data_IF_279272893858
#
_entry.id   IF_279272893858
#
_cell.length_a   1.000
_cell.length_b   1.000
_cell.length_c   1.000
_cell.angle_alpha   90.00
_cell.angle_beta   90.00
_cell.angle_gamma   90.00
#
_symmetry.space_group_name_H-M   'P 1'
#
loop_
_entity.id
_entity.type
_entity.pdbx_description
1 polymer ?
#
# COMPACT_ATOMS: atom_id res chain seq x y z
N UNK A 1 2.15 18.65 12.96
CA UNK A 1 1.89 20.41 12.02
C UNK A 1 1.26 20.27 10.66
N UNK A 2 1.18 19.00 10.11
CA UNK A 2 -0.14 19.80 8.70
C UNK A 2 -1.78 20.00 9.20
N UNK A 3 -1.92 18.94 10.26
CA UNK A 3 -3.45 19.27 10.14
C UNK A 3 -3.95 20.44 11.40
N UNK A 4 -2.40 21.28 11.88
CA UNK A 4 -2.64 22.01 12.60
C UNK A 4 -2.85 23.42 11.56
N UNK A 5 -2.04 23.09 10.22
CA UNK A 5 -1.82 23.43 9.16
C UNK A 5 -3.11 24.04 8.43
N UNK A 6 -3.70 22.88 8.27
CA UNK A 6 -5.23 22.36 7.51
C UNK A 6 -6.51 23.11 8.73
N UNK A 7 -6.10 23.44 10.02
CA UNK A 7 -7.29 24.19 10.69
C UNK A 7 -7.23 25.35 10.90
N UNK A 8 -5.87 25.89 10.42
CA UNK A 8 -5.35 27.46 10.59
C UNK A 8 -6.20 28.42 9.32
N UNK A 9 -6.04 27.23 8.00
CA UNK A 9 -6.58 27.58 7.09
C UNK A 9 -8.04 27.53 6.98
N UNK A 10 -8.84 26.39 7.46
CA UNK A 10 -9.86 26.65 7.68
C UNK A 10 -10.58 27.87 8.77
N UNK A 11 -9.90 28.23 9.83
CA UNK A 11 -10.03 28.93 10.47
C UNK A 11 -10.25 30.57 9.92
N UNK A 12 -8.87 30.70 8.77
CA UNK A 12 -9.04 31.82 8.24
C UNK A 12 -9.66 32.02 7.24
N UNK A 13 -10.48 30.84 6.09
CA UNK A 13 -11.15 31.11 5.72
C UNK A 13 -13.11 31.24 5.91
N UNK A 14 -13.03 30.92 7.27
CA UNK A 14 -13.99 31.40 7.87
C UNK A 14 -14.33 32.92 8.25
N UNK A 15 -13.25 33.07 8.67
CA UNK A 15 -12.86 34.79 8.93
C UNK A 15 -13.23 35.38 8.00
N UNK A 16 -12.29 35.28 6.69
CA UNK A 16 -12.68 35.46 5.23
C UNK A 16 -13.85 35.95 5.16
N UNK A 17 -14.82 34.47 5.41
CA UNK A 17 -16.55 35.13 5.10
C UNK A 17 -17.04 35.63 5.70
N UNK A 18 -16.89 35.67 6.58
CA UNK A 18 -17.31 36.75 8.12
C UNK A 18 -17.11 38.03 7.18
N UNK A 19 -15.81 38.54 6.74
CA UNK A 19 -15.53 39.88 6.29
C UNK A 19 -16.20 40.12 4.91
N UNK A 20 -16.52 39.15 4.03
CA UNK A 20 -16.91 38.98 3.19
C UNK A 20 -18.58 39.26 2.87
N UNK A 21 -18.87 38.76 3.55
CA UNK A 21 -20.31 39.05 4.15
C UNK A 21 -21.01 40.26 4.25
N UNK A 22 -20.01 41.23 4.77
CA UNK A 22 -20.41 42.83 5.29
C UNK A 22 -19.99 43.61 4.03
N UNK A 23 -19.16 43.08 3.04
CA UNK A 23 -18.97 43.51 2.26
C UNK A 23 -20.10 43.63 0.83
N UNK A 24 -20.42 44.88 -0.35
CA UNK A 24 -21.40 44.74 -0.74
C UNK A 24 -21.22 44.85 -2.45
N UNK A 25 -20.51 43.45 -2.36
CA UNK A 25 -20.10 42.66 -3.53
C UNK A 25 -20.99 41.07 -3.91
N UNK A 26 -21.69 41.57 -4.99
CA UNK A 26 -22.18 40.29 -5.53
C UNK A 26 -21.85 38.55 -5.31
N UNK A 27 -22.88 38.07 -4.74
CA UNK A 27 -22.62 37.12 -3.86
C UNK A 27 -22.21 35.99 -5.03
N UNK A 28 -22.15 36.03 -5.97
CA UNK A 28 -21.55 35.12 -7.30
C UNK A 28 -19.84 35.24 -6.96
N UNK A 29 -19.73 36.20 -6.78
CA UNK A 29 -17.84 36.89 -6.86
C UNK A 29 -17.61 36.51 -5.83
N UNK A 30 -18.22 36.62 -4.40
CA UNK A 30 -17.82 35.96 -3.46
C UNK A 30 -17.37 34.54 -3.30
N UNK A 31 -18.34 33.89 -4.13
CA UNK A 31 -18.69 32.42 -3.94
C UNK A 31 -17.12 31.82 -4.82
N UNK A 32 -17.08 32.50 -6.00
CA UNK A 32 -16.23 31.91 -6.75
C UNK A 32 -14.51 32.47 -5.71
N UNK A 33 -14.36 33.85 -5.65
CA UNK A 33 -13.36 33.68 -4.84
C UNK A 33 -13.21 32.86 -3.88
N UNK A 34 -14.31 32.37 -3.08
CA UNK A 34 -14.17 31.08 -2.21
C UNK A 34 -13.73 30.45 -2.99
N UNK A 35 -14.03 29.55 -3.94
CA UNK A 35 -13.58 28.30 -4.25
C UNK A 35 -12.05 28.58 -4.78
N UNK A 36 -11.68 29.82 -5.36
CA UNK A 36 -10.73 29.98 -5.95
C UNK A 36 -9.38 30.26 -4.64
N UNK A 37 -9.91 30.58 -3.73
CA UNK A 37 -9.04 30.22 -2.26
C UNK A 37 -8.88 28.96 -1.42
N UNK A 38 -10.13 27.84 -1.70
CA UNK A 38 -9.93 26.77 -1.63
C UNK A 38 -9.10 26.03 -1.79
N UNK A 39 -9.10 26.02 -3.52
CA UNK A 39 -8.73 25.57 -4.64
C UNK A 39 -6.97 25.74 -4.12
N UNK A 40 -6.56 27.55 -3.99
CA UNK A 40 -4.94 27.82 -3.42
C UNK A 40 -4.80 26.77 -2.26
N UNK A 41 -5.21 27.24 -1.25
CA UNK A 41 -5.05 26.51 -0.10
C UNK A 41 -5.03 25.02 -0.07
N UNK A 42 -5.96 24.05 -0.51
CA UNK A 42 -5.41 22.63 -1.31
C UNK A 42 -4.57 22.49 -1.68
N UNK A 43 -4.20 22.99 -3.14
CA UNK A 43 -2.42 23.06 -3.49
C UNK A 43 -1.53 23.33 -2.43
N UNK A 44 -1.61 24.19 -2.11
CA UNK A 44 -0.53 24.85 -1.16
C UNK A 44 -0.05 23.43 0.10
N UNK A 45 -1.35 23.17 0.81
CA UNK A 45 -1.09 22.59 1.53
C UNK A 45 -0.78 20.59 0.86
N UNK A 46 -1.20 20.51 -0.20
CA UNK A 46 -0.38 19.21 -1.16
C UNK A 46 0.80 19.64 -1.11
N UNK A 47 1.37 21.05 -1.58
CA UNK A 47 2.55 21.05 -1.77
C UNK A 47 3.76 21.13 -0.53
N UNK A 48 2.95 21.57 0.74
CA UNK A 48 4.04 21.75 1.99
C UNK A 48 4.20 20.18 2.38
N UNK A 49 3.50 19.47 1.75
CA UNK A 49 3.61 17.66 2.60
C UNK A 49 5.15 17.49 1.66
N UNK A 50 5.72 17.58 1.91
CA UNK A 50 7.19 17.43 1.23
C UNK A 50 8.20 15.99 1.94
N UNK A 51 7.10 14.89 2.62
CA UNK A 51 7.40 13.97 2.69
C UNK A 51 6.48 12.59 2.03
N UNK A 52 5.72 13.40 1.14
CA UNK A 52 5.03 12.74 0.73
C UNK A 52 5.30 12.82 -1.15
N UNK A 53 5.81 11.60 -1.69
CA UNK A 53 5.48 11.39 -3.32
C UNK A 53 4.63 11.85 -3.87
N UNK A 54 4.54 12.67 -4.38
CA UNK A 54 3.35 13.69 -5.47
C UNK A 54 3.49 12.75 -7.25
N UNK A 55 2.83 11.85 -7.29
CA UNK A 55 2.30 11.90 -8.71
C UNK A 55 1.47 12.25 -9.58
N UNK A 56 1.59 13.01 -10.49
CA UNK A 56 0.28 13.14 -11.71
C UNK A 56 0.13 12.89 -12.62
N UNK A 57 -0.91 11.89 -13.36
CA UNK A 57 -0.81 11.29 -14.57
C UNK A 57 -2.03 12.39 -15.57
N UNK A 58 -1.90 12.67 -16.16
CA UNK A 58 -3.29 13.39 -17.37
C UNK A 58 -2.44 13.53 -18.85
N UNK A 59 -2.49 12.20 -19.50
CA UNK A 59 -1.99 11.59 -20.42
C UNK A 59 -3.04 12.31 -21.72
N UNK A 60 -4.38 12.65 -21.23
CA UNK A 60 -5.13 13.24 -22.15
C UNK A 60 -5.27 14.70 -22.44
N UNK A 61 -4.16 15.45 -21.33
CA UNK A 61 -4.31 16.81 -21.04
C UNK A 61 -5.64 17.67 -20.48
N UNK A 62 -6.26 16.85 -20.01
CA UNK A 62 -7.41 17.75 -19.26
C UNK A 62 -7.28 18.55 -18.73
N UNK A 63 -8.05 19.07 -18.86
CA UNK A 63 -8.16 21.31 -18.42
C UNK A 63 -9.13 21.52 -17.57
N UNK A 64 -9.78 20.53 -17.36
CA UNK A 64 -11.20 20.81 -16.90
C UNK A 64 -11.90 22.11 -16.75
N UNK A 65 -11.58 22.52 -18.31
CA UNK A 65 -12.13 24.03 -18.89
C UNK A 65 -13.94 23.62 -18.80
N UNK A 66 -14.56 22.69 -19.50
CA UNK A 66 -15.31 22.07 -19.92
C UNK A 66 -15.77 21.29 -18.51
N UNK A 67 -16.80 21.77 -18.11
CA UNK A 67 -17.75 21.32 -16.73
C UNK A 67 -17.97 19.55 -17.31
N UNK A 68 -17.95 19.10 -16.07
CA UNK A 68 -18.19 17.42 -16.15
C UNK A 68 -18.12 17.16 -14.51
N UNK A 69 -18.92 15.24 -14.70
CA UNK A 69 -19.27 14.70 -12.93
C UNK A 69 -16.99 14.17 -12.88
N UNK A 70 -16.62 14.60 -11.99
CA UNK A 70 -15.43 14.10 -11.55
C UNK A 70 -15.86 13.26 -10.98
N UNK A 71 -15.62 11.68 -11.09
CA UNK A 71 -15.78 10.51 -10.38
C UNK A 71 -14.38 10.09 -9.80
N UNK A 72 -14.20 10.10 -8.86
CA UNK A 72 -13.10 9.20 -7.75
C UNK A 72 -13.17 8.32 -6.67
N UNK A 73 -12.28 7.62 -6.62
CA UNK A 73 -11.98 6.08 -5.28
C UNK A 73 -11.90 7.12 -4.16
N UNK A 74 -12.12 6.29 -2.92
CA UNK A 74 -12.45 7.56 -2.27
C UNK A 74 -11.65 6.49 -0.98
N UNK A 75 -10.17 6.78 -1.08
CA UNK A 75 -9.20 5.97 0.34
C UNK A 75 -8.99 7.01 1.61
N UNK A 76 -8.80 7.86 1.65
CA UNK A 76 -8.88 9.00 2.85
C UNK A 76 -8.90 10.55 2.48
N UNK A 77 -9.08 11.01 3.83
CA UNK A 77 -9.32 12.04 4.00
C UNK A 77 -8.60 12.88 2.75
N UNK A 78 -7.82 12.77 2.76
CA UNK A 78 -6.93 13.58 1.71
C UNK A 78 -7.08 14.04 -0.03
N UNK A 79 -8.22 13.14 -0.50
CA UNK A 79 -8.46 12.60 -1.65
C UNK A 79 -9.62 13.80 -1.67
N UNK A 80 -10.27 14.60 -0.96
CA UNK A 80 -11.29 15.87 -0.72
C UNK A 80 -10.43 16.77 -1.70
N UNK A 81 -8.84 17.33 -0.43
CA UNK A 81 -7.93 18.13 -0.76
C UNK A 81 -7.27 17.88 -2.47
N UNK A 82 -7.18 16.83 -2.63
CA UNK A 82 -6.21 16.21 -4.21
C UNK A 82 -7.77 17.00 -5.12
N UNK A 83 -8.74 16.44 -5.40
CA UNK A 83 -9.96 16.48 -6.34
C UNK A 83 -10.25 18.35 -5.89
N UNK A 84 -10.39 18.79 -5.03
CA UNK A 84 -10.17 20.66 -4.93
C UNK A 84 -8.96 21.36 -5.66
N UNK A 85 -7.70 20.98 -5.40
CA UNK A 85 -6.45 21.22 -5.81
C UNK A 85 -6.09 20.88 -7.73
N UNK A 86 -7.47 20.50 -8.31
CA UNK A 86 -7.61 19.70 -9.70
C UNK A 86 -8.02 21.48 -10.62
N UNK A 87 -8.79 21.84 -10.10
CA UNK A 87 -9.63 22.81 -10.35
C UNK A 87 -10.67 24.09 -9.62
N UNK A 88 -10.44 24.96 -9.27
CA UNK A 88 -11.17 26.20 -8.46
C UNK A 88 -13.14 26.18 -9.02
N UNK A 89 -13.05 25.47 -10.33
CA UNK A 89 -14.47 25.83 -10.40
C UNK A 89 -15.37 24.09 -10.08
N UNK A 90 -15.44 23.53 -8.96
CA UNK A 90 -15.22 22.52 -8.59
C UNK A 90 -16.33 22.71 -7.63
N UNK A 91 -17.42 21.65 -7.46
CA UNK A 91 -18.17 21.57 -6.35
C UNK A 91 -18.52 20.16 -5.90
N UNK A 92 -18.41 19.86 -4.59
CA UNK A 92 -18.65 18.32 -4.46
C UNK A 92 -19.68 17.97 -3.52
N UNK A 93 -20.47 16.98 -3.67
CA UNK A 93 -21.35 16.08 -3.03
C UNK A 93 -20.94 15.77 -1.93
N UNK A 94 -21.30 16.14 -0.70
CA UNK A 94 -20.70 15.52 0.89
C UNK A 94 -21.84 14.57 1.23
N UNK A 95 -21.26 14.07 2.59
CA UNK A 95 -21.80 13.00 3.37
C UNK A 95 -22.01 14.13 4.68
N UNK A 96 -22.83 13.20 5.64
CA UNK A 96 -23.37 13.92 6.93
C UNK A 96 -22.27 14.70 7.97
N UNK A 97 -20.96 14.06 8.12
CA UNK A 97 -19.91 14.18 8.49
C UNK A 97 -19.02 15.46 7.83
N UNK A 98 -19.20 15.97 6.91
CA UNK A 98 -18.67 16.84 6.01
C UNK A 98 -19.36 18.10 6.09
N UNK A 99 -20.65 18.00 6.30
CA UNK A 99 -21.35 19.12 5.90
C UNK A 99 -21.75 19.51 7.11
N UNK A 100 -21.88 18.71 8.46
CA UNK A 100 -21.40 19.25 9.77
C UNK A 100 -20.84 19.46 10.27
N UNK A 101 -19.59 19.58 9.98
CA UNK A 101 -17.91 19.52 10.36
C UNK A 101 -18.04 21.16 11.34
N UNK A 102 -17.50 21.31 12.61
CA UNK A 102 -17.54 22.83 12.98
C UNK A 102 -16.23 23.16 12.21
N UNK A 103 -15.70 22.74 11.75
CA UNK A 103 -14.23 23.17 11.13
C UNK A 103 -14.40 23.75 9.68
N UNK A 104 -14.84 23.14 8.53
CA UNK A 104 -15.39 23.07 7.77
C UNK A 104 -16.63 23.00 6.98
N UNK A 105 -17.84 22.74 7.94
CA UNK A 105 -19.06 22.58 7.23
C UNK A 105 -19.68 24.14 6.85
N UNK A 106 -18.91 25.52 7.43
CA UNK A 106 -19.59 27.00 7.24
C UNK A 106 -19.30 26.78 5.63
N UNK A 107 -17.87 26.33 5.84
CA UNK A 107 -17.33 26.97 4.29
C UNK A 107 -17.10 26.11 3.09
N UNK A 108 -18.14 25.35 3.04
CA UNK A 108 -18.38 24.10 2.35
C UNK A 108 -20.09 24.77 1.64
N UNK A 109 -20.56 24.86 2.84
CA UNK A 109 -21.97 25.44 2.58
C UNK A 109 -22.07 26.54 1.87
N UNK A 110 -20.98 27.86 2.36
CA UNK A 110 -21.44 28.78 1.96
C UNK A 110 -20.50 28.79 0.27
N UNK A 111 -19.96 28.07 -0.14
CA UNK A 111 -19.13 27.93 -1.55
C UNK A 111 -19.98 26.75 -2.57
N UNK A 112 -21.25 26.27 -1.77
CA UNK A 112 -22.71 25.76 -2.51
C UNK A 112 -22.10 24.23 -3.23
N UNK A 113 -21.84 23.57 -2.05
CA UNK A 113 -21.37 22.18 -1.80
C UNK A 113 -22.84 21.38 -1.56
N UNK A 114 -23.00 20.26 -1.92
CA UNK A 114 -24.27 19.55 -1.77
C UNK A 114 -24.05 18.36 -0.43
N UNK A 115 -24.65 18.47 -0.23
CA UNK A 115 -25.76 17.27 0.68
C UNK A 115 -26.18 16.14 0.54
N UNK A 116 -25.33 14.90 0.14
CA UNK A 116 -25.81 13.60 -0.39
C UNK A 116 -27.48 13.13 0.48
N UNK A 117 -27.56 13.62 1.66
CA UNK A 117 -28.97 13.69 2.90
C UNK A 117 -30.09 14.10 1.88
N UNK A 118 -30.14 15.19 1.51
CA UNK A 118 -31.10 15.91 0.77
C UNK A 118 -31.86 14.67 -0.38
N UNK A 119 -31.32 14.16 -1.09
CA UNK A 119 -31.59 13.37 -1.95
C UNK A 119 -30.85 13.82 -3.35
N UNK A 120 -30.72 13.56 -4.53
CA UNK A 120 -29.90 13.89 -6.02
C UNK A 120 -31.38 14.80 -6.90
N UNK A 121 -32.55 14.34 -6.41
CA UNK A 121 -33.61 14.86 -7.32
C UNK A 121 -33.73 16.41 -6.85
N UNK A 122 -33.65 17.12 -5.58
CA UNK A 122 -33.79 18.02 -5.11
C UNK A 122 -32.48 19.30 -5.60
N UNK A 123 -31.84 18.62 -5.90
CA UNK A 123 -30.20 19.15 -6.42
C UNK A 123 -30.01 19.51 -7.92
N UNK A 124 -30.53 18.83 -8.76
CA UNK A 124 -30.42 18.55 -10.21
C UNK A 124 -30.99 19.90 -10.75
N UNK A 125 -31.66 20.85 -10.16
CA UNK A 125 -31.54 22.38 -11.21
C UNK A 125 -30.84 23.03 -10.53
N UNK A 126 -30.34 23.09 -8.92
CA UNK A 126 -29.21 23.72 -8.75
C UNK A 126 -27.62 22.99 -9.35
N UNK A 127 -27.63 22.01 -9.26
CA UNK A 127 -26.45 21.55 -10.05
C UNK A 127 -26.12 22.25 -11.67
N UNK A 128 -27.37 22.07 -12.38
CA UNK A 128 -27.83 22.62 -13.55
C UNK A 128 -27.40 23.98 -13.82
N UNK A 129 -27.76 25.06 -12.69
CA UNK A 129 -27.38 26.00 -12.56
C UNK A 129 -26.02 26.29 -12.32
N UNK A 130 -24.94 25.88 -11.48
CA UNK A 130 -23.65 25.69 -11.11
C UNK A 130 -22.77 25.22 -12.39
N UNK A 131 -23.48 24.35 -13.31
CA UNK A 131 -23.06 24.28 -14.11
C UNK A 131 -22.77 25.39 -15.38
N UNK A 132 -24.09 25.92 -15.37
CA UNK A 132 -23.88 26.77 -16.44
C UNK A 132 -23.36 28.39 -16.19
N UNK A 133 -22.62 28.03 -14.81
CA UNK A 133 -21.35 29.13 -14.26
C UNK A 133 -19.91 28.13 -14.85
N UNK A 134 -20.44 27.45 -14.91
CA UNK A 134 -18.63 26.53 -15.54
C UNK A 134 -17.91 26.02 -14.44
N UNK A 135 -19.02 25.70 -13.55
CA UNK A 135 -18.55 24.15 -12.28
C UNK A 135 -18.42 23.26 -12.51
N UNK A 136 -17.70 22.41 -12.36
CA UNK A 136 -18.17 20.67 -12.48
C UNK A 136 -18.54 20.47 -10.96
N UNK A 137 -18.89 18.95 -10.93
CA UNK A 137 -19.33 18.37 -9.55
C UNK A 137 -17.98 17.18 -9.81
N UNK A 138 -17.68 17.06 -8.16
CA UNK A 138 -17.43 16.08 -7.73
C UNK A 138 -17.68 15.08 -6.39
N UNK A 139 -17.49 13.49 -7.24
CA UNK A 139 -18.17 12.77 -6.39
C UNK A 139 -17.37 11.51 -6.02
N UNK A 140 -17.76 10.92 -4.58
CA UNK A 140 -17.08 9.78 -4.43
C UNK A 140 -18.01 8.39 -4.44
N UNK A 141 -18.31 8.15 -5.64
CA UNK A 141 -19.39 7.03 -6.11
C UNK A 141 -19.33 6.30 -4.74
N UNK A 142 -18.54 5.83 -4.05
CA UNK A 142 -18.58 4.65 -2.70
C UNK A 142 -18.80 5.21 -1.79
N UNK A 143 -19.20 6.39 -1.78
CA UNK A 143 -20.03 7.20 -0.41
C UNK A 143 -19.34 6.85 0.88
N UNK A 144 -18.28 6.07 1.41
CA UNK A 144 -17.52 6.36 2.18
C UNK A 144 -15.77 5.84 1.62
N UNK A 145 -14.93 6.28 2.55
CA UNK A 145 -13.70 5.67 2.83
C UNK A 145 -13.36 4.28 2.87
N UNK A 146 -12.50 3.51 1.85
CA UNK A 146 -12.30 2.17 2.15
C UNK A 146 -10.91 1.99 3.46
N UNK A 147 -10.99 0.78 4.28
CA UNK A 147 -10.19 0.42 4.94
C UNK A 147 -8.69 -0.18 4.76
N UNK A 148 -8.87 -0.48 3.32
CA UNK A 148 -7.64 -1.96 2.60
C UNK A 148 -7.24 -1.23 1.60
N UNK A 149 -7.73 -0.16 0.95
CA UNK A 149 -7.51 0.59 0.13
C UNK A 149 -8.14 0.24 -1.14
N UNK A 150 -9.28 -1.15 -1.20
CA UNK A 150 -9.28 -1.66 -2.41
C UNK A 150 -10.76 -0.85 -2.86
N UNK A 151 -11.29 -0.27 -4.15
CA UNK A 151 -12.31 -0.15 -4.49
C UNK A 151 -13.26 -0.84 -4.17
N UNK A 152 -14.70 0.05 -3.46
CA UNK A 152 -15.50 -0.53 -2.89
C UNK A 152 -16.46 -0.50 -4.18
N UNK A 153 -18.05 -1.05 -4.35
CA UNK A 153 -19.01 -0.89 -5.13
C UNK A 153 -19.78 0.52 -5.43
N UNK A 154 -20.00 0.71 -6.24
CA UNK A 154 -20.48 2.34 -7.03
C UNK A 154 -21.83 2.39 -6.76
N UNK A 155 -22.21 3.63 -6.15
CA UNK A 155 -23.79 3.57 -5.78
C UNK A 155 -24.15 4.65 -7.08
N UNK A 156 -25.59 4.53 -7.52
CA UNK A 156 -25.58 5.06 -8.94
C UNK A 156 -26.18 6.50 -9.07
N UNK A 157 -25.40 7.24 -7.78
CA UNK A 157 -26.16 8.47 -8.07
C UNK A 157 -25.10 9.33 -8.88
N UNK A 158 -23.55 9.23 -8.67
CA UNK A 158 -22.92 10.01 -10.01
C UNK A 158 -23.48 9.63 -11.77
N UNK A 159 -23.92 8.78 -11.84
CA UNK A 159 -24.16 8.52 -13.32
C UNK A 159 -25.64 8.92 -13.37
N UNK A 160 -26.20 8.63 -12.41
CA UNK A 160 -27.60 9.29 -12.59
C UNK A 160 -27.52 10.89 -12.90
N UNK A 161 -26.63 11.48 -12.46
CA UNK A 161 -26.63 12.81 -12.21
C UNK A 161 -25.67 13.39 -13.78
N UNK A 162 -25.23 12.30 -13.90
CA UNK A 162 -24.39 12.33 -15.78
C UNK A 162 -26.01 12.11 -16.35
N UNK A 163 -26.45 11.52 -16.54
CA UNK A 163 -27.87 11.73 -17.21
C UNK A 163 -28.65 12.75 -17.16
N UNK A 164 -29.22 13.00 -16.24
CA UNK A 164 -30.15 14.14 -16.02
C UNK A 164 -29.54 15.74 -16.14
N UNK A 165 -28.35 15.82 -16.37
CA UNK A 165 -27.01 17.10 -16.62
C UNK A 165 -27.07 16.69 -17.96
N UNK A 166 -26.56 16.08 -18.61
CA UNK A 166 -26.20 15.69 -19.72
C UNK A 166 -24.42 15.59 -19.84
N UNK A 167 -24.02 15.50 -19.07
CA UNK A 167 -22.06 15.84 -18.85
C UNK A 167 -21.47 14.86 -18.55
N UNK A 168 -20.55 14.97 -19.34
CA UNK A 168 -19.25 13.98 -19.31
C UNK A 168 -18.95 13.56 -18.16
N UNK A 169 -18.22 12.37 -17.81
CA UNK A 169 -17.44 11.64 -16.67
C UNK A 169 -15.89 12.15 -17.04
N UNK A 170 -15.87 12.14 -15.89
CA UNK A 170 -13.84 12.48 -15.73
C UNK A 170 -13.86 11.53 -14.84
N UNK A 171 -13.40 10.44 -15.05
CA UNK A 171 -12.96 9.65 -14.19
C UNK A 171 -11.64 9.42 -14.04
N UNK A 172 -11.47 9.68 -12.11
CA UNK A 172 -10.44 10.21 -11.14
C UNK A 172 -9.07 8.83 -10.63
N UNK A 173 -8.45 8.30 -11.00
CA UNK A 173 -7.92 7.02 -10.22
C UNK A 173 -6.53 7.70 -8.57
N UNK A 174 -7.54 8.06 -7.37
CA UNK A 174 -6.37 8.04 -6.17
C UNK A 174 -5.85 6.90 -5.88
N UNK A 175 -4.55 7.01 -5.92
CA UNK A 175 -3.65 5.96 -5.24
C UNK A 175 -2.67 5.81 -4.27
N UNK A 176 -2.51 5.01 -2.84
CA UNK A 176 -1.61 5.31 -1.56
C UNK A 176 -2.41 6.06 -1.09
N UNK A 177 -3.24 7.30 -0.99
CA UNK A 177 -3.47 8.05 -0.30
C UNK A 177 -4.12 7.57 1.72
N UNK A 178 -4.51 6.44 1.29
CA UNK A 178 -4.93 5.60 2.50
C UNK A 178 -3.37 5.08 3.27
N UNK A 179 -2.40 4.85 2.65
CA UNK A 179 -1.18 4.86 3.27
C UNK A 179 -1.06 6.07 3.98
N UNK A 180 -0.63 7.08 3.52
CA UNK A 180 -0.43 8.31 3.82
C UNK A 180 -1.43 8.79 5.40
N UNK A 181 -2.49 8.62 5.05
CA UNK A 181 -3.65 8.84 5.99
C UNK A 181 -4.37 7.78 6.15
N UNK A 182 -4.59 6.79 6.69
CA UNK A 182 -5.44 5.90 7.23
C UNK A 182 -6.71 6.17 7.75
N UNK A 183 -7.94 5.47 7.37
CA UNK A 183 -9.28 5.66 8.03
C UNK A 183 -9.23 5.47 9.29
N UNK A 184 -8.77 4.17 9.71
CA UNK A 184 -8.69 3.74 11.27
C UNK A 184 -8.13 4.84 12.24
N UNK A 185 -6.53 5.50 11.40
CA UNK A 185 -5.90 6.35 12.14
C UNK A 185 -5.77 7.77 11.33
N UNK A 186 -6.47 8.68 11.61
CA UNK A 186 -7.38 9.67 10.84
C UNK A 186 -5.68 10.88 11.06
N UNK A 187 -5.45 10.88 12.77
CA UNK A 187 -4.35 11.74 12.74
C UNK A 187 -2.79 11.40 12.81
N UNK A 188 -2.73 9.91 11.95
CA UNK A 188 -1.85 9.43 11.93
C UNK A 188 -1.14 9.88 10.20
N UNK A 189 -0.25 11.06 10.04
CA UNK A 189 0.61 11.11 8.90
C UNK A 189 1.64 10.49 8.53
N UNK A 190 1.82 9.85 7.48
CA UNK A 190 3.36 9.00 6.99
C UNK A 190 3.34 8.95 5.65
N UNK A 191 4.96 8.89 5.67
CA UNK A 191 5.70 9.22 4.33
C UNK A 191 4.78 7.97 3.49
N UNK A 192 4.76 8.40 2.45
CA UNK A 192 3.70 7.69 1.10
C UNK A 192 4.16 8.04 -0.26
N UNK A 193 3.33 7.70 -1.44
CA UNK A 193 3.08 8.23 -2.86
C UNK A 193 1.61 8.21 -2.84
N UNK A 194 1.28 9.71 -3.21
CA UNK A 194 -0.12 10.13 -3.57
C UNK A 194 -0.13 10.35 -4.95
N UNK A 195 -0.73 8.92 -5.37
CA UNK A 195 -0.32 9.29 -7.14
C UNK A 195 -2.23 9.47 -8.01
N UNK A 196 -2.19 10.06 -8.20
CA UNK A 196 -3.28 11.01 -9.12
C UNK A 196 -3.45 10.71 -10.61
N UNK A 197 -4.40 9.86 -11.01
CA UNK A 197 -4.09 9.75 -12.57
C UNK A 197 -5.70 9.94 -13.16
N UNK A 198 -5.44 10.76 -13.79
CA UNK A 198 -6.86 11.67 -14.77
C UNK A 198 -7.12 10.69 -15.85
N UNK A 199 -8.32 10.07 -15.87
CA UNK A 199 -8.67 8.79 -17.43
C UNK A 199 -9.46 9.73 -18.24
N UNK A 200 -9.10 9.24 -19.18
CA UNK A 200 -9.82 10.09 -20.79
C UNK A 200 -11.19 10.33 -20.43
N UNK A 201 -11.97 11.64 -20.53
CA UNK A 201 -13.30 12.03 -20.35
C UNK A 201 -14.16 11.07 -21.51
N UNK A 202 -15.63 10.46 -20.75
CA UNK A 202 -16.28 9.70 -21.12
C UNK A 202 -17.62 10.98 -21.67
N UNK A 203 -17.91 10.78 -22.32
CA UNK A 203 -18.89 11.84 -23.34
C UNK A 203 -20.35 11.16 -22.82
N UNK A 204 -20.97 12.16 -21.98
CA UNK A 204 -22.46 11.77 -21.41
C UNK A 204 -23.61 10.87 -22.32
N UNK A 205 -23.27 10.74 -23.96
CA UNK A 205 -23.95 10.06 -24.91
C UNK A 205 -23.16 8.84 -25.23
N UNK A 206 -22.08 8.51 -24.86
CA UNK A 206 -21.12 7.55 -24.83
C UNK A 206 -21.72 5.85 -24.92
N UNK A 207 -22.46 5.52 -25.77
CA UNK A 207 -23.06 4.01 -25.72
C UNK A 207 -22.25 2.70 -25.32
N UNK A 208 -20.66 3.27 -25.57
CA UNK A 208 -20.04 2.12 -25.16
C UNK A 208 -19.75 1.84 -24.21
N UNK A 209 -20.48 2.48 -22.75
CA UNK A 209 -20.02 2.03 -21.81
C UNK A 209 -22.11 1.54 -21.05
N UNK A 210 -22.40 1.61 -21.77
CA UNK A 210 -24.43 1.62 -21.57
C UNK A 210 -25.02 3.01 -21.79
N UNK A 211 -25.97 2.59 -22.00
CA UNK A 211 -27.28 3.37 -22.56
C UNK A 211 -27.89 3.98 -21.55
N UNK A 212 -27.98 3.51 -20.15
CA UNK A 212 -28.44 4.27 -19.00
C UNK A 212 -27.59 4.32 -18.01
N UNK A 213 -27.92 5.22 -17.02
CA UNK A 213 -26.99 5.20 -15.68
C UNK A 213 -26.80 3.75 -15.02
N UNK A 214 -27.26 2.99 -14.90
CA UNK A 214 -27.27 1.77 -14.58
C UNK A 214 -26.20 0.82 -15.24
N UNK A 215 -26.43 0.81 -16.37
CA UNK A 215 -25.12 -0.17 -16.87
C UNK A 215 -23.88 0.75 -17.00
N UNK A 216 -24.08 2.33 -16.71
CA UNK A 216 -22.65 3.09 -17.08
C UNK A 216 -22.34 2.81 -15.85
N UNK A 217 -22.86 2.76 -14.62
CA UNK A 217 -22.17 2.51 -13.33
C UNK A 217 -21.58 1.28 -13.36
N UNK A 218 -22.25 -0.06 -14.12
CA UNK A 218 -21.05 -1.10 -13.98
C UNK A 218 -19.76 -0.57 -14.95
N UNK A 219 -20.27 -0.47 -15.81
CA UNK A 219 -18.87 -0.68 -17.32
C UNK A 219 -17.83 0.20 -16.70
N UNK A 220 -18.04 1.44 -16.31
CA UNK A 220 -16.93 2.46 -15.68
C UNK A 220 -16.99 1.95 -14.84
N UNK A 221 -17.09 1.55 -13.27
CA UNK A 221 -16.64 1.19 -12.00
C UNK A 221 -16.03 -0.26 -12.73
N UNK A 222 -16.10 -1.37 -13.40
CA UNK A 222 -15.08 -2.05 -14.09
C UNK A 222 -13.94 -2.09 -14.49
N UNK A 223 -14.13 -0.56 -15.36
CA UNK A 223 -13.10 0.14 -16.29
C UNK A 223 -12.11 0.67 -14.96
N UNK A 224 -12.30 1.42 -13.83
CA UNK A 224 -11.70 2.20 -12.96
C UNK A 224 -11.02 1.11 -12.00
N UNK A 225 -11.56 0.01 -11.23
CA UNK A 225 -11.27 -1.16 -10.95
C UNK A 225 -10.07 -2.00 -11.75
N UNK A 226 -10.33 -2.00 -13.28
CA UNK A 226 -8.79 -2.44 -13.86
C UNK A 226 -8.08 -1.52 -14.12
N UNK A 227 -8.36 -0.19 -13.86
CA UNK A 227 -7.06 0.81 -13.72
C UNK A 227 -6.47 1.02 -12.95
N UNK A 228 -6.81 1.06 -11.92
CA UNK A 228 -6.57 0.95 -10.43
C UNK A 228 -5.58 -0.47 -9.88
N UNK A 229 -6.34 -1.82 -10.37
CA UNK A 229 -5.41 -2.58 -10.77
C UNK A 229 -3.97 -3.03 -10.94
N UNK A 230 -4.03 -2.21 -12.39
CA UNK A 230 -2.57 -1.84 -13.27
C UNK A 230 -1.91 -0.68 -12.39
N UNK A 231 -2.48 -0.04 -11.90
CA UNK A 231 -1.43 1.37 -10.91
C UNK A 231 -1.38 0.22 -9.83
N UNK A 232 -1.64 -0.57 -9.08
CA UNK A 232 -1.19 -1.35 -7.69
C UNK A 232 -0.17 -1.98 -8.26
N UNK A 233 -0.29 -3.08 -9.45
CA UNK A 233 0.81 -3.64 -10.01
C UNK A 233 1.92 -2.95 -10.23
N UNK A 234 2.24 -1.66 -11.09
CA UNK A 234 2.87 -0.90 -11.54
C UNK A 234 3.63 0.13 -10.40
N UNK A 235 3.03 0.39 -9.32
CA UNK A 235 3.50 0.56 -7.71
C UNK A 235 4.08 -0.33 -6.64
N UNK A 236 3.65 -1.78 -6.89
CA UNK A 236 4.18 -2.79 -6.19
C UNK A 236 5.71 -3.14 -6.70
N UNK A 237 6.37 -2.50 -6.72
CA UNK A 237 7.94 -2.56 -7.14
C UNK A 237 8.82 -2.13 -5.91
N UNK A 238 10.04 -3.51 -6.11
CA UNK A 238 11.40 -2.90 -5.25
C UNK A 238 12.22 -2.16 -5.33
N UNK A 239 11.85 -1.39 -6.58
CA UNK A 239 12.40 -0.35 -7.43
C UNK A 239 11.75 1.05 -6.78
N UNK A 240 10.13 1.25 -5.96
CA UNK A 240 10.12 2.20 -5.44
C UNK A 240 10.84 2.47 -4.50
N UNK A 241 11.51 3.51 -4.23
CA UNK A 241 12.07 3.82 -3.18
C UNK A 241 11.37 4.29 -1.91
N UNK A 242 9.83 4.58 -2.13
CA UNK A 242 8.73 4.53 -0.97
C UNK A 242 8.24 3.26 -0.45
N UNK A 243 8.74 1.76 -1.14
CA UNK A 243 8.40 0.83 -0.64
C UNK A 243 8.79 0.44 0.36
N UNK A 244 9.95 0.86 0.53
CA UNK A 244 11.19 0.49 1.90
C UNK A 244 10.69 1.31 2.75
N UNK A 245 10.52 2.53 2.67
CA UNK A 245 9.64 3.49 3.30
C UNK A 245 8.24 2.59 4.56
N UNK A 246 7.53 2.40 3.95
CA UNK A 246 6.26 1.66 3.96
C UNK A 246 6.70 0.40 4.99
N UNK A 247 7.79 -0.71 4.77
CA UNK A 247 8.03 -1.44 5.31
C UNK A 247 8.73 -1.27 7.00
N UNK A 248 9.59 -0.13 6.56
CA UNK A 248 9.98 0.26 7.85
C UNK A 248 8.94 0.95 8.86
N UNK A 249 8.13 1.43 8.31
CA UNK A 249 6.76 1.99 8.70
C UNK A 249 5.79 1.37 9.20
N UNK A 250 6.09 0.26 9.42
CA UNK A 250 5.55 -0.82 9.92
C UNK A 250 5.45 -0.89 11.43
N UNK A 251 6.92 -0.96 11.66
CA UNK A 251 7.83 -0.55 13.09
C UNK A 251 8.09 0.12 13.68
N UNK A 252 7.22 1.46 13.34
CA UNK A 252 7.57 2.91 14.19
C UNK A 252 6.44 2.56 15.45
N UNK A 253 6.64 3.01 16.43
CA UNK A 253 6.28 3.11 17.73
C UNK A 253 6.38 1.19 17.93
N UNK A 254 6.95 0.42 17.72
CA UNK A 254 6.90 -1.09 18.33
C UNK A 254 7.64 -0.92 19.58
N UNK A 255 9.05 -0.10 19.08
CA UNK A 255 10.05 -0.10 20.01
C UNK A 255 11.23 0.78 19.49
N UNK A 256 12.26 1.64 19.98
CA UNK A 256 13.48 2.14 19.16
C UNK A 256 14.29 1.18 18.67
N UNK A 257 14.33 0.13 19.87
CA UNK A 257 15.18 -0.83 18.93
C UNK A 257 15.03 -1.90 18.09
N UNK A 258 13.66 -2.04 17.48
CA UNK A 258 13.20 -2.86 16.46
C UNK A 258 12.97 -1.47 15.66
N UNK A 259 12.40 -0.39 15.43
CA UNK A 259 12.82 0.89 14.56
C UNK A 259 14.51 0.44 13.86
N UNK A 260 15.34 1.02 15.19
CA UNK A 260 16.19 0.96 14.38
C UNK A 260 16.94 -0.25 13.70
N UNK A 261 16.56 -1.48 13.93
CA UNK A 261 17.10 -2.81 13.31
C UNK A 261 16.37 -3.05 11.94
N UNK A 262 15.01 -2.53 12.19
CA UNK A 262 14.52 -2.82 10.33
C UNK A 262 15.02 -1.31 9.28
N UNK A 263 15.32 -0.65 9.91
CA UNK A 263 15.91 0.35 9.48
C UNK A 263 17.39 0.12 8.67
N UNK A 264 18.50 -0.23 9.38
CA UNK A 264 19.47 -1.02 9.10
C UNK A 264 19.22 -1.95 7.88
N UNK A 265 18.63 -3.12 8.70
CA UNK A 265 18.28 -4.59 7.67
C UNK A 265 17.65 -4.12 6.35
N UNK A 266 16.38 -3.55 6.14
CA UNK A 266 16.34 -2.90 4.84
C UNK A 266 16.83 -1.98 3.88
N UNK A 267 17.83 -1.41 4.85
CA UNK A 267 18.92 -0.41 3.98
C UNK A 267 20.34 -1.45 3.51
N UNK A 268 20.55 -2.22 4.13
CA UNK A 268 21.84 -2.99 4.01
C UNK A 268 21.55 -4.03 3.17
N UNK A 269 20.52 -5.11 3.11
CA UNK A 269 19.66 -6.48 2.35
C UNK A 269 19.52 -5.75 1.17
N UNK A 270 20.01 -6.07 -0.02
CA UNK A 270 19.82 -5.89 -1.39
C UNK A 270 18.87 -7.22 -1.45
N UNK A 271 18.92 -8.24 -0.54
CA UNK A 271 18.27 -9.30 -1.03
C UNK A 271 16.77 -9.13 -1.48
N UNK A 272 15.76 -8.33 -0.89
CA UNK A 272 14.64 -8.28 -0.82
C UNK A 272 13.94 -8.57 -2.59
N UNK A 273 14.64 -7.74 -3.32
CA UNK A 273 14.32 -7.97 -4.02
C UNK A 273 14.44 -9.28 -5.73
N UNK A 274 15.82 -9.99 -5.03
CA UNK A 274 16.05 -11.03 -5.09
C UNK A 274 15.04 -12.48 -4.80
N UNK A 275 14.45 -12.30 -3.40
CA UNK A 275 13.71 -12.82 -2.77
C UNK A 275 12.41 -12.57 -3.48
N UNK A 276 11.91 -11.36 -4.55
CA UNK A 276 10.81 -11.15 -5.16
C UNK A 276 10.86 -11.95 -6.09
N UNK A 277 12.23 -11.59 -7.16
CA UNK A 277 12.44 -12.75 -8.37
C UNK A 277 12.34 -14.09 -7.95
N UNK A 278 12.14 -14.52 -6.79
CA UNK A 278 12.24 -15.75 -6.73
C UNK A 278 11.45 -16.53 -6.54
N UNK A 279 10.47 -15.82 -5.98
CA UNK A 279 9.00 -16.36 -5.21
C UNK A 279 7.92 -16.00 -6.12
N UNK A 280 7.16 -16.84 -6.86
CA UNK A 280 5.89 -16.93 -7.22
C UNK A 280 4.70 -15.54 -7.17
N UNK A 281 4.36 -14.85 -8.12
CA UNK A 281 3.64 -13.62 -7.86
C UNK A 281 1.95 -14.51 -6.83
N UNK A 282 1.61 -15.87 -6.68
CA UNK A 282 0.64 -16.02 -6.72
C UNK A 282 1.03 -17.58 -5.66
N UNK A 283 0.29 -17.99 -4.86
CA UNK A 283 1.36 -19.34 -4.11
C UNK A 283 1.10 -19.10 -2.73
N UNK A 284 1.37 -20.48 -2.33
CA UNK A 284 1.11 -20.61 -0.48
C UNK A 284 3.06 -20.77 -0.42
N UNK A 285 3.89 -19.54 0.60
CA UNK A 285 4.29 -19.43 1.00
C UNK A 285 4.86 -19.23 2.67
N UNK A 286 5.83 -20.21 2.89
CA UNK A 286 6.43 -20.30 4.09
C UNK A 286 7.73 -19.99 4.25
N UNK A 287 7.81 -19.00 5.02
CA UNK A 287 8.66 -18.29 6.06
C UNK A 287 9.34 -18.51 7.13
N UNK A 288 10.47 -19.44 7.02
CA UNK A 288 10.69 -19.76 8.71
C UNK A 288 11.84 -19.28 9.57
N UNK A 289 11.97 -19.10 10.46
CA UNK A 289 12.81 -18.28 11.17
C UNK A 289 12.09 -17.26 10.81
N UNK A 290 10.70 -16.58 10.16
CA UNK A 290 10.85 -15.00 9.93
C UNK A 290 10.44 -13.45 10.92
N UNK A 291 11.68 -14.42 12.72
CA UNK A 291 11.75 -12.92 13.28
C UNK A 291 10.34 -12.00 13.36
N UNK A 292 10.49 -10.59 13.59
CA UNK A 292 10.01 -9.55 13.44
C UNK A 292 8.75 -9.80 11.79
N UNK A 293 8.96 -10.66 11.10
CA UNK A 293 8.46 -10.62 9.72
C UNK A 293 8.67 -9.57 8.62
N UNK A 294 9.40 -9.27 8.50
CA UNK A 294 9.79 -8.34 7.64
C UNK A 294 9.92 -8.80 5.99
N UNK A 295 10.09 -10.17 6.12
CA UNK A 295 10.51 -10.24 4.32
C UNK A 295 8.84 -10.95 4.27
N UNK A 296 7.82 -11.39 5.10
CA UNK A 296 6.64 -11.79 4.81
C UNK A 296 6.11 -10.39 4.67
N UNK A 297 6.16 -9.58 5.53
CA UNK A 297 5.62 -8.08 5.17
C UNK A 297 5.43 -7.77 3.89
N UNK A 298 7.29 -7.72 3.01
CA UNK A 298 7.53 -7.29 2.11
C UNK A 298 7.02 -8.33 1.02
N UNK A 299 7.03 -9.01 0.72
CA UNK A 299 6.60 -10.70 -0.05
C UNK A 299 4.51 -10.15 -0.24
N UNK A 300 3.78 -9.76 0.97
CA UNK A 300 2.41 -9.52 1.08
C UNK A 300 2.62 -7.90 0.12
N UNK A 301 3.37 -7.51 0.14
CA UNK A 301 2.74 -5.62 -0.21
C UNK A 301 3.02 -5.84 -1.57
N UNK A 302 4.05 -6.64 -1.83
CA UNK A 302 4.41 -6.88 -3.98
C UNK A 302 3.41 -8.28 -4.60
N UNK A 303 2.48 -8.97 -4.07
CA UNK A 303 1.41 -9.49 -4.32
C UNK A 303 0.69 -9.84 -3.72
N UNK A 304 -0.44 -9.31 -4.04
CA UNK A 304 -1.90 -9.90 -3.02
C UNK A 304 -2.47 -11.32 -3.31
N UNK A 305 -1.96 -11.84 -4.10
CA UNK A 305 -2.32 -13.83 -4.59
C UNK A 305 -1.26 -14.50 -3.65
N UNK A 306 -0.27 -13.80 -3.32
CA UNK A 306 0.29 -14.79 -2.30
C UNK A 306 -0.50 -15.03 -0.72
N UNK A 307 -0.36 -16.28 0.02
CA UNK A 307 -0.90 -16.54 0.92
C UNK A 307 0.44 -16.72 1.69
N UNK A 308 0.91 -16.09 2.75
CA UNK A 308 1.91 -16.23 3.51
C UNK A 308 2.14 -16.66 4.91
N UNK A 309 2.60 -17.49 5.52
CA UNK A 309 2.69 -17.78 6.74
C UNK A 309 4.06 -17.95 7.13
N UNK A 310 4.36 -17.09 8.37
CA UNK A 310 5.90 -16.73 8.87
C UNK A 310 5.80 -17.62 10.11
N UNK A 311 6.66 -18.49 10.06
CA UNK A 311 7.22 -18.69 11.37
C UNK A 311 8.57 -18.55 12.53
N UNK A 312 8.30 -18.51 14.03
CA UNK A 312 9.11 -18.24 14.34
C UNK A 312 8.94 -19.12 15.87
N UNK A 313 9.93 -19.68 16.70
CA UNK A 313 10.02 -19.92 18.09
C UNK A 313 9.82 -18.66 18.95
N UNK A 314 10.08 -17.36 18.26
CA UNK A 314 10.27 -16.03 19.78
C UNK A 314 8.73 -15.71 19.80
N UNK A 315 8.23 -15.70 20.74
CA UNK A 315 6.62 -15.19 21.08
C UNK A 315 7.08 -14.05 21.07
N UNK A 316 7.90 -12.79 21.43
CA UNK A 316 8.30 -11.38 21.54
C UNK A 316 8.14 -11.25 20.38
N UNK A 317 8.67 -11.59 18.87
CA UNK A 317 8.86 -11.52 17.53
C UNK A 317 8.14 -11.90 17.17
N UNK A 318 7.18 -12.45 17.18
CA UNK A 318 5.80 -12.95 16.69
C UNK A 318 4.81 -11.62 16.94
N UNK A 319 4.73 -11.58 18.74
CA UNK A 319 3.75 -10.33 18.78
C UNK A 319 4.05 -9.42 18.22
N UNK A 320 5.22 -8.76 17.98
CA UNK A 320 5.50 -7.48 17.00
C UNK A 320 4.85 -7.64 15.97
N UNK A 321 5.02 -8.88 15.32
CA UNK A 321 4.90 -9.36 13.83
C UNK A 321 3.30 -9.26 13.74
N UNK A 322 2.68 -9.91 14.36
CA UNK A 322 1.15 -9.90 14.56
C UNK A 322 0.09 -8.72 14.35
N UNK A 323 1.03 -7.94 14.84
CA UNK A 323 0.80 -6.53 15.08
C UNK A 323 1.14 -5.07 14.26
N UNK A 324 1.64 -5.51 13.04
CA UNK A 324 1.82 -4.55 12.04
C UNK A 324 0.86 -4.39 11.17
N UNK A 325 0.71 -3.21 10.82
CA UNK A 325 -0.42 -2.16 9.83
C UNK A 325 -0.42 -2.79 8.48
N UNK A 326 0.55 -3.01 8.42
CA UNK A 326 0.36 -3.81 7.12
C UNK A 326 -0.24 -5.33 6.62
N UNK A 327 -0.46 -5.58 7.84
CA UNK A 327 -1.12 -6.72 8.06
C UNK A 327 -2.28 -7.30 6.94
N UNK A 328 -2.38 -7.91 6.41
CA UNK A 328 -3.26 -8.39 5.15
C UNK A 328 -3.93 -10.03 5.82
N UNK A 329 -5.26 -10.50 5.59
CA UNK A 329 -5.93 -11.99 5.88
C UNK A 329 -5.30 -12.88 5.43
N UNK A 330 -4.45 -12.62 4.72
CA UNK A 330 -2.98 -13.94 3.86
C UNK A 330 -2.34 -13.93 4.48
N UNK A 331 -1.64 -12.74 5.24
CA UNK A 331 -0.67 -13.19 6.03
C UNK A 331 -0.35 -13.38 7.50
N UNK A 332 -0.16 -14.85 7.96
CA UNK A 332 -0.07 -15.07 8.77
C UNK A 332 1.30 -15.56 9.62
N UNK A 333 1.02 -15.00 11.07
CA UNK A 333 2.40 -15.41 11.72
C UNK A 333 1.92 -16.15 13.10
N UNK A 334 2.49 -17.48 13.24
CA UNK A 334 2.89 -18.56 14.23
C UNK A 334 3.67 -18.70 14.72
N UNK A 335 3.78 -18.67 16.77
CA UNK A 335 4.52 -19.01 17.48
C UNK A 335 5.10 -20.76 17.43
N UNK A 336 6.34 -20.98 17.07
CA UNK A 336 6.17 -22.41 16.57
C UNK A 336 7.47 -22.83 16.72
N UNK A 337 7.93 -23.93 17.24
CA UNK A 337 9.20 -24.71 17.07
C UNK A 337 9.10 -25.22 15.48
N UNK A 338 9.81 -24.96 14.58
CA UNK A 338 9.72 -25.10 13.01
C UNK A 338 10.09 -27.08 13.27
N UNK A 339 10.78 -27.52 13.72
CA UNK A 339 11.30 -29.05 13.98
C UNK A 339 9.79 -29.85 14.38
N UNK A 340 9.29 -29.23 15.43
CA UNK A 340 7.93 -30.14 15.87
C UNK A 340 6.67 -29.44 15.17
N UNK A 341 6.42 -28.01 14.46
CA UNK A 341 5.84 -27.75 14.29
C UNK A 341 5.04 -28.54 12.58
N UNK A 342 3.56 -29.23 12.43
CA UNK A 342 3.43 -29.50 11.18
C UNK A 342 3.42 -28.40 10.18
N UNK A 343 4.24 -28.60 9.47
CA UNK A 343 4.74 -27.49 8.24
C UNK A 343 3.57 -27.51 6.95
N UNK A 344 2.64 -26.67 7.17
CA UNK A 344 1.82 -26.58 5.35
C UNK A 344 2.66 -27.09 4.37
N UNK A 345 1.72 -27.65 3.13
CA UNK A 345 2.18 -27.84 2.03
C UNK A 345 2.33 -26.63 1.29
N UNK A 346 3.43 -26.14 0.64
CA UNK A 346 3.98 -24.81 0.10
C UNK A 346 4.55 -24.91 -1.17
N UNK A 347 4.10 -23.95 -1.90
CA UNK A 347 4.82 -23.78 -2.69
C UNK A 347 6.38 -23.24 -3.07
N UNK A 348 6.49 -22.12 -1.63
CA UNK A 348 7.82 -21.57 -1.44
C UNK A 348 8.20 -21.88 0.17
N UNK A 349 9.22 -22.70 0.71
CA UNK A 349 10.03 -22.45 1.68
C UNK A 349 10.73 -21.26 1.87
N UNK A 350 10.88 -20.58 2.31
CA UNK A 350 12.38 -19.95 2.56
C UNK A 350 12.70 -19.75 4.30
N UNK A 351 14.55 -20.15 4.49
CA UNK A 351 14.99 -19.94 5.65
C UNK A 351 15.64 -19.29 5.12
N UNK A 352 15.86 -17.75 5.99
CA UNK A 352 16.62 -16.38 5.67
C UNK A 352 17.62 -16.27 7.08
N UNK A 353 18.62 -16.33 6.75
CA UNK A 353 19.68 -16.21 7.95
C UNK A 353 19.49 -16.74 9.83
N UNK A 354 18.84 -18.03 9.84
CA UNK A 354 18.44 -18.71 10.49
C UNK A 354 19.46 -20.37 10.92
N UNK A 355 19.72 -21.01 9.96
CA UNK A 355 20.20 -22.37 10.09
C UNK A 355 21.16 -21.99 10.98
N UNK A 356 22.25 -21.31 11.33
CA UNK A 356 23.38 -21.56 11.77
C UNK A 356 23.29 -21.04 13.00
N UNK A 357 21.90 -20.85 14.05
CA UNK A 357 21.21 -20.92 15.13
C UNK A 357 20.98 -22.19 15.60
N UNK A 358 21.23 -23.30 14.46
CA UNK A 358 20.82 -24.94 14.71
C UNK A 358 21.79 -25.59 14.58
N UNK A 359 22.25 -27.52 15.06
CA UNK A 359 23.10 -27.83 14.89
C UNK A 359 22.95 -28.49 13.59
N UNK A 360 23.72 -29.03 12.99
CA UNK A 360 23.42 -29.52 11.68
C UNK A 360 22.85 -31.02 11.39
N UNK A 361 22.43 -31.46 12.32
CA UNK A 361 21.43 -32.04 12.63
C UNK A 361 19.96 -31.79 12.58
N UNK A 362 19.78 -30.77 13.50
CA UNK A 362 18.65 -30.08 13.33
C UNK A 362 18.47 -29.16 11.99
N UNK A 363 19.19 -28.78 11.15
CA UNK A 363 19.44 -28.08 10.03
C UNK A 363 19.35 -29.05 9.44
N UNK A 364 19.13 -30.28 8.83
CA UNK A 364 18.91 -31.20 8.21
C UNK A 364 17.97 -32.09 7.98
N UNK A 365 17.68 -31.87 9.23
CA UNK A 365 16.28 -32.58 9.57
C UNK A 365 14.54 -31.28 9.12
N UNK A 366 15.30 -30.39 9.42
CA UNK A 366 14.28 -29.08 9.01
C UNK A 366 14.33 -29.05 7.20
N UNK A 367 15.45 -29.16 6.63
CA UNK A 367 15.54 -28.73 5.49
C UNK A 367 14.69 -29.93 4.69
N UNK A 368 15.02 -31.39 5.02
CA UNK A 368 14.20 -32.12 4.94
C UNK A 368 12.59 -32.43 4.83
N UNK A 369 12.20 -31.97 6.13
CA UNK A 369 11.15 -31.62 6.09
C UNK A 369 10.60 -30.69 5.56
N UNK A 370 10.89 -29.60 5.39
CA UNK A 370 10.16 -28.62 4.36
C UNK A 370 10.09 -29.29 2.66
N UNK A 371 11.34 -29.84 2.08
CA UNK A 371 11.65 -30.58 1.12
C UNK A 371 10.51 -31.73 0.87
N UNK A 372 10.00 -32.65 2.07
CA UNK A 372 8.89 -33.41 2.00
C UNK A 372 7.31 -32.48 1.75
N UNK A 373 7.40 -31.44 2.37
CA UNK A 373 6.04 -30.34 1.91
C UNK A 373 6.36 -29.66 0.82
N UNK A 374 6.80 -29.60 -0.05
CA UNK A 374 7.19 -28.76 -1.12
C UNK A 374 5.64 -29.84 -2.27
N UNK A 375 5.13 -28.36 -2.77
CA UNK A 375 4.32 -28.89 -3.61
C UNK A 375 5.13 -29.48 -4.89
N UNK A 376 4.41 -30.20 -6.26
CA UNK A 376 5.00 -29.69 -7.62
C UNK A 376 5.30 -28.59 -7.98
N UNK A 377 6.52 -29.02 -8.58
CA UNK A 377 7.64 -27.17 -8.52
C UNK A 377 7.52 -26.45 -7.74
N UNK A 378 7.51 -27.00 -6.71
CA UNK A 378 8.16 -25.70 -5.59
C UNK A 378 9.48 -25.89 -5.56
N UNK A 379 9.82 -25.04 -4.36
CA UNK A 379 11.43 -24.93 -4.59
C UNK A 379 11.78 -24.32 -2.99
N UNK A 380 12.53 -25.17 -2.69
CA UNK A 380 13.06 -24.22 -0.90
C UNK A 380 13.91 -23.58 -1.34
N UNK A 381 14.15 -22.25 -0.87
CA UNK A 381 15.72 -21.07 -0.64
C UNK A 381 15.96 -20.68 0.66
N UNK A 382 16.57 -21.60 0.67
CA UNK A 382 17.95 -21.37 2.08
C UNK A 382 18.88 -19.91 1.68
N UNK A 383 18.75 -18.84 2.76
CA UNK A 383 20.13 -18.17 3.15
C UNK A 383 20.98 -18.21 4.07
N UNK A 384 21.99 -18.11 4.01
CA UNK A 384 22.73 -18.18 5.67
C UNK A 384 24.68 -17.80 4.81
N UNK A 385 25.23 -17.73 6.12
CA UNK A 385 26.58 -17.43 6.24
C UNK A 385 27.02 -18.71 5.97
N UNK A 386 28.17 -18.86 4.59
CA UNK A 386 28.78 -20.28 4.39
C UNK A 386 29.97 -20.20 5.04
N UNK A 387 30.49 -20.93 5.98
CA UNK A 387 31.49 -21.69 6.78
C UNK A 387 33.38 -21.09 5.67
N UNK A 388 33.17 -21.56 4.76
CA UNK A 388 34.45 -21.60 3.81
C UNK A 388 34.57 -20.26 3.19
N UNK A 389 34.19 -19.14 3.77
CA UNK A 389 34.51 -17.69 3.45
C UNK A 389 35.27 -17.09 3.96
N UNK A 390 36.35 -17.59 5.24
CA UNK A 390 37.22 -16.62 5.94
C UNK A 390 37.42 -15.35 6.54
N UNK A 391 37.45 -14.49 5.36
CA UNK A 391 37.66 -12.85 5.19
C UNK A 391 36.08 -12.38 5.80
N UNK A 392 35.39 -12.77 5.13
CA UNK A 392 33.60 -11.82 5.41
C UNK A 392 33.17 -12.80 6.23
N UNK A 393 33.71 -13.96 6.87
CA UNK A 393 32.71 -14.56 8.24
C UNK A 393 33.21 -13.95 9.01
N UNK A 394 34.49 -13.15 8.91
CA UNK A 394 34.48 -12.45 10.32
C UNK A 394 33.50 -11.47 10.52
N UNK A 395 33.46 -10.84 9.16
CA UNK A 395 31.94 -9.56 9.66
C UNK A 395 30.98 -10.22 10.24
N UNK A 396 30.45 -11.20 9.36
CA UNK A 396 29.00 -11.52 9.51
C UNK A 396 28.84 -12.23 11.18
N UNK A 397 30.02 -13.09 11.03
CA UNK A 397 30.30 -13.37 13.07
C UNK A 397 30.47 -12.38 13.82
N UNK A 398 30.60 -10.93 13.54
CA UNK A 398 31.07 -9.53 14.47
C UNK A 398 29.53 -8.96 14.35
N UNK A 399 29.07 -9.03 13.62
CA UNK A 399 27.58 -8.59 13.77
C UNK A 399 26.74 -9.89 13.96
N UNK A 400 26.37 -10.64 13.84
CA UNK A 400 25.64 -11.85 14.51
C UNK A 400 26.08 -11.93 16.37
N UNK A 401 27.27 -11.89 16.73
CA UNK A 401 27.79 -11.60 17.70
C UNK A 401 27.42 -10.32 18.76
N UNK A 402 27.10 -8.88 17.56
CA UNK A 402 26.50 -7.85 18.21
C UNK A 402 25.07 -8.08 18.24
N UNK A 403 24.34 -8.68 17.79
CA UNK A 403 23.32 -8.33 17.54
C UNK A 403 22.46 -10.13 19.02
N UNK A 404 23.53 -11.10 19.00
CA UNK A 404 22.86 -11.84 19.85
C UNK A 404 23.34 -11.29 21.33
N UNK A 405 24.82 -10.40 21.37
CA UNK A 405 25.39 -10.60 22.73
C UNK A 405 25.09 -8.92 23.26
N UNK A 406 25.08 -7.76 22.65
CA UNK A 406 24.60 -6.91 22.85
C UNK A 406 23.01 -6.32 22.85
N UNK A 407 22.36 -6.84 21.54
CA UNK A 407 21.11 -6.58 22.02
C UNK A 407 20.48 -7.80 22.16
N UNK A 408 20.56 -8.91 22.76
CA UNK A 408 19.65 -9.89 22.63
C UNK A 408 18.68 -10.10 21.84
N UNK A 409 18.73 -10.02 20.58
CA UNK A 409 17.63 -10.12 19.83
C UNK A 409 17.80 -11.81 19.42
N UNK A 410 18.11 -12.73 20.10
CA UNK A 410 18.23 -14.28 19.88
C UNK A 410 18.56 -14.78 20.67
N UNK A 411 17.47 -15.49 21.45
CA UNK A 411 17.17 -16.58 22.79
C UNK A 411 18.02 -18.14 22.45
N UNK A 412 19.21 -17.90 21.58
CA UNK A 412 19.84 -19.13 21.23
C UNK A 412 20.98 -19.06 22.59
N UNK A 413 20.79 -20.60 23.06
CA UNK A 413 22.19 -20.82 23.93
C UNK A 413 23.41 -22.19 23.30
N UNK A 414 22.95 -22.48 21.79
CA UNK A 414 23.69 -23.56 21.40
C UNK A 414 24.99 -22.49 20.67
N UNK A 415 26.29 -23.08 20.15
CA UNK A 415 26.97 -22.32 19.35
C UNK A 415 26.86 -21.73 18.25
N UNK A 416 26.79 -20.78 17.37
CA UNK A 416 26.97 -21.08 16.03
C UNK A 416 27.66 -22.09 15.07
N UNK A 417 26.71 -22.39 14.36
CA UNK A 417 27.01 -23.66 13.54
C UNK A 417 26.79 -23.74 12.26
N UNK A 418 27.35 -22.66 11.20
CA UNK A 418 27.39 -22.53 9.78
C UNK A 418 27.56 -23.91 9.20
N UNK A 419 27.24 -24.15 7.81
CA UNK A 419 27.05 -24.84 7.08
C UNK A 419 27.78 -24.65 6.15
N UNK A 420 28.49 -25.48 5.21
CA UNK A 420 29.72 -25.56 4.37
C UNK A 420 28.65 -26.27 2.97
N UNK A 421 29.10 -25.79 1.73
CA UNK A 421 28.18 -25.86 0.58
C UNK A 421 28.64 -27.16 0.62
N UNK A 422 29.16 -28.23 1.00
CA UNK A 422 29.37 -29.60 1.18
C UNK A 422 28.22 -30.07 1.75
N UNK A 423 28.07 -30.08 2.80
CA UNK A 423 27.12 -30.22 3.57
C UNK A 423 25.82 -30.32 2.91
N UNK A 424 25.51 -28.52 2.18
CA UNK A 424 24.38 -28.49 2.05
C UNK A 424 24.00 -29.54 0.57
N UNK A 425 24.81 -29.64 -0.41
CA UNK A 425 24.77 -30.90 -1.36
C UNK A 425 24.31 -32.07 -0.99
N UNK A 426 24.92 -32.59 0.45
CA UNK A 426 24.53 -34.16 0.57
C UNK A 426 23.28 -33.78 0.97
N UNK A 427 22.73 -32.59 1.69
CA UNK A 427 21.35 -32.84 2.00
C UNK A 427 20.22 -32.73 0.83
N UNK A 428 20.60 -32.21 -0.42
CA UNK A 428 20.23 -31.95 -1.16
C UNK A 428 19.86 -33.30 -2.22
N UNK A 429 21.39 -33.87 -2.00
CA UNK A 429 21.14 -35.69 -3.25
C UNK A 429 20.34 -36.38 -2.04
N UNK A 430 20.18 -36.02 -0.68
CA UNK A 430 19.52 -36.61 0.59
C UNK A 430 17.93 -37.06 -0.20
N UNK A 431 17.87 -35.42 -0.34
CA UNK A 431 16.08 -35.31 -0.47
C UNK A 431 16.54 -35.23 -1.93
N UNK A 432 16.79 -35.78 -2.97
CA UNK A 432 16.73 -35.83 -4.18
C UNK A 432 15.94 -34.58 -5.21
N UNK A 433 16.86 -33.76 -4.47
CA UNK A 433 16.81 -32.37 -5.20
C UNK A 433 17.96 -31.79 -5.69
N UNK A 434 17.54 -31.14 -7.10
CA UNK A 434 18.46 -30.39 -7.88
C UNK A 434 18.96 -29.16 -6.98
N UNK A 435 20.23 -28.92 -6.60
CA UNK A 435 20.78 -27.53 -5.80
C UNK A 435 21.07 -26.41 -6.72
N UNK A 436 20.00 -25.21 -6.88
CA UNK A 436 21.05 -23.90 -7.89
C UNK A 436 21.97 -23.37 -6.87
N UNK A 437 22.82 -22.80 -6.90
CA UNK A 437 23.37 -21.84 -6.00
C UNK A 437 23.89 -20.26 -6.42
N UNK A 438 23.62 -19.43 -5.65
CA UNK A 438 23.85 -17.82 -6.42
C UNK A 438 24.29 -17.38 -5.24
N UNK A 439 25.82 -16.86 -5.98
CA UNK A 439 26.53 -16.44 -5.32
C UNK A 439 25.66 -15.11 -4.71
N UNK A 440 25.72 -14.56 -3.46
CA UNK A 440 25.24 -13.59 -2.70
C UNK A 440 26.24 -12.26 -2.10
N UNK A 441 25.78 -11.38 -2.21
CA UNK A 441 26.44 -10.30 -2.11
C UNK A 441 27.89 -9.39 -1.81
N UNK A 442 27.97 -8.43 -1.98
CA UNK A 442 29.10 -7.56 -2.03
C UNK A 442 29.86 -7.39 -0.70
N UNK A 443 28.96 -7.46 0.39
CA UNK A 443 29.39 -7.34 1.58
C UNK A 443 29.27 -8.40 2.85
N UNK A 444 28.63 -9.14 2.51
CA UNK A 444 28.62 -10.67 3.45
C UNK A 444 29.18 -11.94 2.80
N UNK A 445 29.18 -12.94 3.70
CA UNK A 445 29.62 -14.40 3.21
C UNK A 445 28.53 -15.20 2.97
N UNK A 446 26.91 -14.56 2.99
CA UNK A 446 26.32 -15.33 2.76
C UNK A 446 26.07 -15.91 1.04
N UNK A 447 25.18 -17.44 1.40
CA UNK A 447 25.21 -17.61 -0.20
C UNK A 447 23.71 -18.01 -0.20
N UNK A 448 22.72 -18.39 -1.76
CA UNK A 448 21.64 -18.57 -1.91
C UNK A 448 21.89 -20.05 -2.13
N UNK A 449 21.07 -20.98 -1.67
CA UNK A 449 21.20 -22.06 -2.04
C UNK A 449 19.22 -22.24 -2.41
N UNK A 450 19.47 -22.56 -3.83
CA UNK A 450 17.39 -22.74 -3.98
C UNK A 450 17.82 -24.66 -4.39
N UNK A 451 17.04 -25.08 -3.98
CA UNK A 451 16.64 -26.58 -4.08
C UNK A 451 15.16 -26.84 -4.73
N UNK A 452 14.88 -27.80 -6.06
CA UNK A 452 13.56 -27.92 -6.69
C UNK A 452 14.02 -29.19 -7.09
N UNK A 453 12.85 -29.71 -7.11
CA UNK A 453 12.37 -31.25 -7.11
C UNK A 453 12.61 -31.33 -8.99
N UNK A 454 13.65 -32.77 -9.35
CA UNK A 454 13.81 -32.88 -10.94
C UNK A 454 12.41 -32.75 -11.69
N UNK A 455 12.81 -32.36 -12.76
CA UNK A 455 11.63 -31.99 -13.67
C UNK A 455 11.21 -33.80 -14.61
N UNK A 456 10.61 -34.56 -14.25
CA UNK A 456 9.58 -35.56 -15.03
C UNK A 456 10.88 -35.17 -16.01
N UNK A 457 11.44 -36.68 -16.79
CA UNK A 457 12.27 -36.21 -17.47
C UNK A 457 10.58 -36.96 -19.15
N UNK A 458 10.35 -35.29 -19.57
CA UNK A 458 8.97 -36.13 -20.39
C UNK A 458 9.96 -37.48 -21.05
N UNK A 459 9.23 -38.42 -21.30
CA UNK A 459 9.11 -39.80 -21.69
C UNK A 459 8.16 -39.29 -23.50
#
# INVERSE_FOLDING_TARGET
GLFLLFFIGCLFLRLLIAVMTLLPIRKAYKKQVLCQLIHVTCKGLIHIATFVHKEKINRTGETFKKPAILIANHQSFIDILVLLALTPKLVMVTNHWVWHSPFFGAIIRYADFYYVGDGYELYVERMRQKVKEGYSIAIFPEGTRTYDGRMKRFHKGAFYLSEKLQLDIIPVILYGNCKIIAKAQPFNVRKGIMLTEILPRIPANDATYGTTYQERTKSISARMKKEYARICREQSTTDNPVFYENLVQNYIYKGPVEEWYIRIKVKMEDNYRLFNRLVPVKGQITDIGCGFGPLCYMLSQLSEEREITGIDYDEDKIAVAQHGWLRTPRLQFVCANALEYPLPESDVFILNDMLHYMSYEHQRTLLLRCMERLRPEGKLIVRDGNAANTRKHRLTRFTELLSTGIFSFNKTTEQLCFTSEAQIRSIAQEGGMQLEILPNDRYTSNTIYIFQKNKPEHE
#
